data_IF_170646563374
#
_entry.id   IF_170646563374
#
_cell.length_a   1.000
_cell.length_b   1.000
_cell.length_c   1.000
_cell.angle_alpha   90.00
_cell.angle_beta   90.00
_cell.angle_gamma   90.00
#
_symmetry.space_group_name_H-M   'P 1'
#
loop_
_entity.id
_entity.type
_entity.pdbx_description
1 polymer ?
#
# COMPACT_ATOMS: atom_id res chain seq x y z
N UNK A 1 14.15 -21.62 -9.02
CA UNK A 1 13.42 -20.25 -8.62
C UNK A 1 12.90 -19.88 -9.25
N UNK A 2 11.36 -19.56 -8.96
CA UNK A 2 10.45 -18.95 -9.83
C UNK A 2 10.25 -17.13 -9.96
N UNK A 3 9.46 -17.33 -10.88
CA UNK A 3 9.32 -15.28 -11.03
C UNK A 3 8.16 -15.60 -10.27
N UNK A 4 7.30 -14.96 -9.15
CA UNK A 4 5.99 -15.52 -8.23
C UNK A 4 5.63 -13.74 -8.22
N UNK A 5 3.78 -13.82 -8.86
CA UNK A 5 3.38 -12.75 -8.27
C UNK A 5 2.59 -12.53 -7.22
N UNK A 6 2.66 -11.71 -6.66
CA UNK A 6 1.81 -11.31 -5.31
C UNK A 6 0.66 -10.79 -5.29
N UNK A 7 -0.53 -10.88 -5.55
CA UNK A 7 -1.71 -9.55 -5.38
C UNK A 7 -2.13 -9.60 -4.33
N UNK A 8 -2.31 -8.39 -3.77
CA UNK A 8 -2.73 -8.25 -2.41
C UNK A 8 -4.26 -6.96 -2.56
N UNK A 9 -5.18 -7.69 -1.95
CA UNK A 9 -6.52 -6.75 -2.03
C UNK A 9 -6.95 -5.62 -1.43
N UNK A 10 -7.42 -4.17 -1.80
CA UNK A 10 -7.09 -3.24 -0.86
C UNK A 10 -7.53 -3.22 0.71
N UNK A 11 -9.03 -4.34 0.43
CA UNK A 11 -9.21 -4.35 1.74
C UNK A 11 -8.55 -5.49 2.90
N UNK A 12 -7.52 -5.90 2.24
CA UNK A 12 -6.93 -6.68 3.01
C UNK A 12 -5.60 -6.15 3.80
N UNK A 13 -5.59 -4.65 3.30
CA UNK A 13 -4.48 -3.53 3.97
C UNK A 13 -4.87 -2.41 5.28
N UNK A 14 -6.53 -3.34 5.18
CA UNK A 14 -7.45 -1.52 6.12
C UNK A 14 -7.81 -0.62 5.74
N UNK A 15 -8.38 -0.01 6.15
CA UNK A 15 -9.35 1.24 6.58
C UNK A 15 -8.61 2.54 6.40
N UNK A 16 -7.57 2.89 7.31
CA UNK A 16 -6.79 3.86 7.74
C UNK A 16 -4.87 3.68 8.19
N UNK A 17 -3.95 4.37 8.14
CA UNK A 17 -2.64 4.45 8.35
C UNK A 17 -2.25 3.31 8.99
N UNK A 18 -2.77 3.57 10.26
CA UNK A 18 -2.44 2.36 11.37
C UNK A 18 -3.16 1.35 11.31
N UNK A 19 -4.07 0.69 10.66
CA UNK A 19 -3.77 -0.44 10.41
C UNK A 19 -3.08 -0.68 9.42
N UNK A 20 -3.14 -0.33 8.48
CA UNK A 20 -1.89 -0.70 6.65
C UNK A 20 -0.96 -0.69 7.68
N UNK A 21 -0.51 0.22 8.12
CA UNK A 21 1.30 0.17 8.88
C UNK A 21 1.51 -1.27 9.75
N UNK A 22 0.17 -1.79 10.09
CA UNK A 22 0.41 -3.26 10.94
C UNK A 22 0.30 -4.28 10.62
N UNK A 23 -0.59 -4.36 9.09
CA UNK A 23 -1.42 -5.23 7.98
C UNK A 23 -0.19 -5.57 7.26
N UNK A 24 0.50 -4.90 6.88
CA UNK A 24 1.43 -4.69 5.46
C UNK A 24 2.64 -5.94 6.37
N UNK A 25 2.66 -5.95 7.79
CA UNK A 25 3.81 -6.31 7.78
C UNK A 25 3.68 -8.06 7.91
N UNK A 26 2.28 -8.63 7.57
CA UNK A 26 2.12 -9.74 7.57
C UNK A 26 2.39 -9.80 6.03
N UNK A 27 2.42 -9.89 5.08
CA UNK A 27 2.61 -10.09 3.47
C UNK A 27 4.20 -10.06 3.65
N UNK A 28 4.73 -8.77 4.31
CA UNK A 28 6.26 -8.45 4.08
C UNK A 28 6.55 -9.50 4.32
N UNK A 29 6.78 -10.35 5.64
CA UNK A 29 7.50 -11.68 6.24
C UNK A 29 7.22 -12.40 4.80
N UNK A 30 6.45 -12.74 4.56
CA UNK A 30 6.32 -14.23 3.55
C UNK A 30 6.85 -13.73 1.98
N UNK A 31 7.11 -12.29 1.98
CA UNK A 31 7.77 -12.04 0.29
C UNK A 31 9.28 -12.22 1.09
N UNK A 32 9.58 -11.78 2.26
CA UNK A 32 10.86 -11.86 2.46
C UNK A 32 11.22 -13.29 2.68
N UNK A 33 10.94 -14.61 2.92
CA UNK A 33 10.93 -15.68 2.99
C UNK A 33 11.32 -15.96 1.35
N UNK A 34 9.90 -15.82 1.04
CA UNK A 34 10.13 -16.11 -0.60
C UNK A 34 11.34 -16.01 -1.50
N UNK A 35 11.91 -14.70 -1.05
CA UNK A 35 13.33 -13.60 -1.33
C UNK A 35 14.56 -14.69 -1.25
N UNK A 36 14.35 -14.92 0.20
CA UNK A 36 15.60 -15.86 0.87
C UNK A 36 15.68 -17.49 0.07
N UNK A 37 14.27 -17.67 -0.66
CA UNK A 37 14.83 -18.93 -1.36
C UNK A 37 14.98 -18.57 -2.82
N UNK A 38 15.50 -17.28 -3.07
CA UNK A 38 15.71 -17.16 -4.58
C UNK A 38 14.73 -16.94 -5.52
N UNK A 39 13.51 -16.92 -5.15
CA UNK A 39 12.53 -16.44 -5.78
C UNK A 39 12.75 -14.77 -6.85
N UNK A 40 12.27 -14.38 -7.21
CA UNK A 40 12.03 -13.30 -8.04
C UNK A 40 10.47 -13.18 -7.76
N UNK A 41 10.32 -11.57 -6.96
CA UNK A 41 9.08 -11.55 -6.43
C UNK A 41 8.44 -9.86 -6.59
N UNK A 42 7.65 -10.45 -7.73
CA UNK A 42 6.68 -9.20 -8.52
C UNK A 42 5.40 -9.01 -7.17
N UNK A 43 5.06 -7.07 -7.01
CA UNK A 43 4.12 -6.98 -5.74
C UNK A 43 2.95 -6.58 -6.51
N UNK A 44 1.63 -6.67 -6.50
CA UNK A 44 0.85 -5.98 -7.33
C UNK A 44 -0.18 -5.66 -5.85
N UNK A 45 -1.01 -4.49 -5.82
CA UNK A 45 -1.93 -4.21 -5.12
C UNK A 45 -3.14 -3.66 -5.62
N UNK A 46 -4.52 -4.12 -5.18
CA UNK A 46 -5.67 -3.35 -5.42
C UNK A 46 -5.48 -1.95 -4.25
N UNK A 47 -6.47 -0.96 -4.06
CA UNK A 47 -6.89 0.26 -3.23
C UNK A 47 -8.30 0.79 -3.24
N UNK A 48 -9.07 -0.10 -3.22
CA UNK A 48 -10.61 0.37 -2.98
C UNK A 48 -10.86 1.38 -1.63
N UNK A 49 -10.24 0.78 -0.59
CA UNK A 49 -10.50 1.73 0.64
C UNK A 49 -9.77 3.25 0.83
N UNK A 50 -8.57 3.02 -0.04
CA UNK A 50 -7.46 3.78 -0.05
C UNK A 50 -7.79 4.89 -1.08
N UNK A 51 -8.13 4.72 -2.30
CA UNK A 51 -8.72 5.46 -3.11
C UNK A 51 -9.72 6.28 -2.79
N UNK A 52 -10.78 5.63 -1.78
CA UNK A 52 -12.37 6.02 -2.15
C UNK A 52 -11.54 6.98 -0.51
N UNK A 53 -10.90 6.64 0.41
CA UNK A 53 -10.80 7.54 1.30
C UNK A 53 -9.55 8.91 0.81
N UNK A 54 -9.30 8.72 0.07
CA UNK A 54 -8.34 9.99 -0.52
C UNK A 54 -9.01 11.07 -1.10
N UNK A 55 -9.96 10.50 -1.96
CA UNK A 55 -11.24 10.97 -3.08
C UNK A 55 -12.16 11.81 -1.88
N UNK A 56 -12.65 11.05 -0.73
CA UNK A 56 -13.47 11.39 0.11
C UNK A 56 -13.03 12.83 0.75
N UNK A 57 -12.08 12.69 0.92
CA UNK A 57 -11.14 13.88 2.26
C UNK A 57 -11.13 15.16 1.42
N UNK A 58 -10.94 14.90 0.03
CA UNK A 58 -10.56 16.92 -0.46
C UNK A 58 -11.87 16.85 -0.90
N UNK A 59 -13.14 16.22 -1.15
CA UNK A 59 -14.85 16.56 -1.46
C UNK A 59 -15.05 17.26 -0.34
N UNK A 60 -14.71 16.68 1.21
CA UNK A 60 -15.33 16.64 2.29
C UNK A 60 -14.62 18.54 2.75
N UNK A 61 -13.32 18.37 2.56
CA UNK A 61 -12.55 20.29 2.73
C UNK A 61 -12.86 20.75 1.77
N UNK A 62 -13.78 20.62 0.58
CA UNK A 62 -13.90 21.75 -0.06
C UNK A 62 -15.21 22.37 -0.09
N UNK A 63 -16.22 21.40 1.11
CA UNK A 63 -17.43 21.97 1.57
C UNK A 63 -17.10 22.81 2.74
N UNK A 64 -15.63 23.06 3.61
CA UNK A 64 -15.41 23.98 4.45
C UNK A 64 -14.69 25.20 3.94
N UNK A 65 -13.65 24.78 2.98
CA UNK A 65 -12.60 25.91 2.11
C UNK A 65 -12.75 25.62 0.63
N UNK A 66 -13.64 26.46 0.39
CA UNK A 66 -13.81 26.56 -1.31
C UNK A 66 -12.49 26.82 -2.19
N UNK A 67 -11.17 26.95 -1.73
CA UNK A 67 -9.75 26.97 -2.23
C UNK A 67 -9.51 25.34 -2.27
N UNK A 68 -9.76 24.24 -1.50
CA UNK A 68 -9.10 23.09 -1.56
C UNK A 68 -9.82 23.17 -2.79
N UNK A 69 -8.97 21.84 -3.70
CA UNK A 69 -9.47 21.37 -5.05
C UNK A 69 -9.49 20.22 -4.66
N UNK A 70 -10.52 19.75 -5.77
CA UNK A 70 -11.19 17.85 -6.22
C UNK A 70 -10.08 17.47 -6.79
N UNK A 71 -9.47 16.41 -5.85
CA UNK A 71 -8.71 15.54 -6.62
C UNK A 71 -9.63 14.94 -7.53
N UNK A 72 -9.74 14.72 -8.99
CA UNK A 72 -10.16 13.36 -9.68
C UNK A 72 -10.11 11.71 -9.46
N UNK A 73 -10.52 11.18 -9.64
CA UNK A 73 -10.24 9.67 -9.43
C UNK A 73 -8.98 9.02 -9.79
N UNK A 74 -8.58 9.77 -10.79
CA UNK A 74 -6.81 8.45 -11.36
C UNK A 74 -6.22 9.16 -10.23
N UNK A 75 -6.14 10.49 -9.94
CA UNK A 75 -4.98 11.48 -9.18
C UNK A 75 -5.15 10.72 -7.81
N UNK A 76 -6.09 10.45 -7.03
CA UNK A 76 -6.23 9.59 -6.21
C UNK A 76 -5.75 8.40 -5.93
N UNK A 77 -6.17 7.64 -7.17
CA UNK A 77 -5.77 6.91 -7.84
C UNK A 77 -4.26 6.51 -7.81
N UNK A 78 -3.31 7.38 -8.29
CA UNK A 78 -1.73 7.56 -8.03
C UNK A 78 -1.47 7.47 -6.35
N UNK A 79 -2.26 8.34 -5.83
CA UNK A 79 -1.71 8.86 -4.78
C UNK A 79 -2.01 7.54 -3.58
N UNK A 80 -3.12 6.90 -4.04
CA UNK A 80 -2.94 5.66 -3.18
C UNK A 80 -2.08 4.87 -3.26
N UNK A 81 -1.06 4.61 -4.35
CA UNK A 81 -0.36 3.68 -5.20
C UNK A 81 0.98 4.17 -3.54
N UNK A 82 1.22 5.64 -3.65
CA UNK A 82 1.90 6.27 -2.81
C UNK A 82 2.09 5.76 -1.59
N UNK A 83 0.92 5.52 -0.72
CA UNK A 83 0.72 5.70 0.42
C UNK A 83 0.58 3.98 0.59
N UNK A 84 0.28 3.39 -0.40
CA UNK A 84 0.07 2.15 -0.17
C UNK A 84 1.82 1.41 -0.57
N UNK A 85 2.43 1.81 -1.12
CA UNK A 85 3.60 1.55 -1.83
C UNK A 85 4.68 1.86 -0.37
N UNK A 86 4.76 3.26 0.07
CA UNK A 86 5.23 3.74 1.18
C UNK A 86 5.19 2.20 2.27
N UNK A 87 4.47 2.32 3.11
CA UNK A 87 3.67 0.88 3.67
C UNK A 87 4.80 0.00 3.51
N UNK A 88 4.59 -0.44 2.10
CA UNK A 88 4.90 -2.52 1.91
C UNK A 88 6.46 -1.85 1.61
N UNK A 89 7.39 -0.99 1.50
CA UNK A 89 8.63 -1.13 1.24
C UNK A 89 9.29 -0.95 2.07
N UNK A 90 8.13 0.12 2.96
CA UNK A 90 9.12 0.16 4.45
C UNK A 90 9.20 -0.96 5.53
N UNK A 91 8.21 -2.20 5.41
CA UNK A 91 7.64 -3.05 6.07
C UNK A 91 8.70 -4.22 5.35
N UNK A 92 8.88 -4.22 4.15
CA UNK A 92 9.63 -5.09 3.48
C UNK A 92 11.44 -5.04 4.02
N UNK A 93 11.76 -3.48 3.93
CA UNK A 93 13.13 -3.15 4.18
C UNK A 93 13.39 -3.39 5.76
N UNK A 94 12.12 -3.29 6.33
CA UNK A 94 12.77 -4.06 8.07
C UNK A 94 12.73 -5.54 8.10
N UNK A 95 12.11 -6.20 7.42
CA UNK A 95 11.95 -7.83 7.40
C UNK A 95 13.34 -8.04 6.68
N UNK A 96 13.85 -7.39 5.72
CA UNK A 96 14.57 -7.48 4.96
C UNK A 96 16.16 -7.58 6.07
N UNK A 97 16.15 -6.23 6.69
CA UNK A 97 17.21 -5.61 7.89
C UNK A 97 17.34 -7.05 8.82
N UNK A 98 16.17 -7.04 9.07
CA UNK A 98 16.09 -8.35 10.34
C UNK A 98 16.44 -9.75 9.69
N UNK A 99 16.78 -9.98 8.91
CA UNK A 99 17.01 -11.26 8.20
C UNK A 99 18.30 -11.30 7.60
N UNK A 100 19.13 -9.76 7.44
CA UNK A 100 20.11 -9.70 7.33
C UNK A 100 20.49 -10.04 5.65
N UNK A 101 19.63 -9.78 4.92
CA UNK A 101 19.66 -9.71 3.79
C UNK A 101 20.08 -8.12 3.12
#
# INVERSE_FOLDING_TARGET
MSRIVIALGGNALGNNPEEQKELVKIPAKKIVSLLKLGHDVVIGHGNVPQVGMIFNAFADAKKSNDKTPLIPFAEAGGMSQGYIGYHMLTAIANELKKEKI
#
